data_IF_740845409726
#
_entry.id   IF_740845409726
#
_cell.length_a   1.000
_cell.length_b   1.000
_cell.length_c   1.000
_cell.angle_alpha   90.00
_cell.angle_beta   90.00
_cell.angle_gamma   90.00
#
_symmetry.space_group_name_H-M   'P 1'
#
loop_
_entity.id
_entity.type
_entity.pdbx_description
1 polymer ?
#
# COMPACT_ATOMS: atom_id res chain seq x y z
N UNK A 1 11.37 -24.81 -43.85
CA UNK A 1 11.95 -24.71 -42.17
C UNK A 1 10.34 -25.07 -41.50
N UNK A 2 9.43 -24.14 -42.04
CA UNK A 2 7.90 -24.16 -41.40
C UNK A 2 7.23 -25.58 -41.25
N UNK A 3 7.33 -26.50 -42.92
CA UNK A 3 7.13 -27.36 -43.11
C UNK A 3 7.68 -28.89 -42.78
N UNK A 4 8.73 -28.90 -42.02
CA UNK A 4 9.21 -30.31 -41.27
C UNK A 4 8.98 -29.74 -39.83
N UNK A 5 9.25 -28.36 -39.72
CA UNK A 5 8.47 -28.37 -38.07
C UNK A 5 6.83 -28.66 -37.74
N UNK A 6 6.30 -28.29 -38.64
CA UNK A 6 4.53 -28.66 -38.48
C UNK A 6 4.86 -29.93 -38.58
N UNK A 7 5.51 -30.87 -39.43
CA UNK A 7 5.32 -32.64 -39.92
C UNK A 7 5.50 -33.19 -38.10
N UNK A 8 6.69 -32.23 -37.94
CA UNK A 8 7.24 -32.98 -36.16
C UNK A 8 6.08 -32.69 -35.27
N UNK A 9 5.72 -31.81 -35.49
CA UNK A 9 4.74 -30.82 -34.10
C UNK A 9 3.58 -32.09 -34.88
N UNK A 10 3.26 -32.14 -35.49
CA UNK A 10 1.94 -32.84 -35.52
C UNK A 10 2.10 -34.66 -35.44
N UNK A 11 3.22 -35.42 -35.59
CA UNK A 11 3.74 -36.44 -34.98
C UNK A 11 3.81 -36.29 -33.78
N UNK A 12 4.45 -35.34 -32.86
CA UNK A 12 4.57 -35.30 -31.42
C UNK A 12 3.12 -34.35 -30.88
N UNK A 13 1.97 -34.39 -31.79
CA UNK A 13 0.89 -33.75 -31.37
C UNK A 13 0.94 -33.47 -29.40
N UNK A 14 0.11 -34.98 -29.08
CA UNK A 14 0.32 -35.00 -27.80
C UNK A 14 1.87 -34.62 -26.61
N UNK A 15 2.35 -34.78 -27.36
CA UNK A 15 3.62 -34.24 -26.55
C UNK A 15 3.98 -33.13 -26.93
N UNK A 16 3.19 -32.44 -27.42
CA UNK A 16 3.88 -31.16 -27.35
C UNK A 16 2.79 -30.17 -26.88
N UNK A 17 1.30 -30.72 -26.82
CA UNK A 17 0.29 -30.05 -26.40
C UNK A 17 0.72 -30.16 -24.70
N UNK A 18 1.04 -30.98 -24.36
CA UNK A 18 1.02 -31.49 -22.99
C UNK A 18 2.19 -30.76 -22.29
N UNK A 19 3.47 -30.71 -23.16
CA UNK A 19 5.28 -29.99 -22.75
C UNK A 19 4.44 -28.36 -22.51
N UNK A 20 3.72 -27.93 -23.20
CA UNK A 20 2.79 -26.25 -23.58
C UNK A 20 2.36 -26.02 -22.60
N UNK A 21 1.19 -27.21 -22.66
CA UNK A 21 0.22 -27.33 -21.01
C UNK A 21 0.93 -27.53 -20.19
N UNK A 22 2.13 -28.27 -20.13
CA UNK A 22 2.56 -27.89 -18.19
C UNK A 22 3.57 -26.54 -18.19
N UNK A 23 4.41 -26.08 -19.25
CA UNK A 23 4.91 -24.68 -18.95
C UNK A 23 3.95 -23.61 -19.08
N UNK A 24 2.88 -23.82 -19.27
CA UNK A 24 1.49 -22.69 -19.33
C UNK A 24 1.17 -22.47 -17.81
N UNK A 25 0.84 -23.94 -17.40
CA UNK A 25 0.80 -24.29 -16.29
C UNK A 25 1.69 -23.90 -15.14
N UNK A 26 3.06 -24.10 -15.58
CA UNK A 26 3.92 -23.73 -14.50
C UNK A 26 4.22 -22.05 -14.33
N UNK A 27 3.79 -21.49 -15.12
CA UNK A 27 3.90 -19.78 -15.36
C UNK A 27 2.72 -19.44 -15.23
N UNK A 28 1.83 -19.87 -14.77
CA UNK A 28 0.42 -19.88 -13.85
C UNK A 28 0.61 -19.99 -12.71
N UNK A 29 1.06 -21.12 -12.10
CA UNK A 29 1.77 -21.27 -10.56
C UNK A 29 2.60 -20.12 -10.25
N UNK A 30 3.38 -19.77 -10.80
CA UNK A 30 4.59 -19.11 -10.56
C UNK A 30 4.21 -17.49 -10.92
N UNK A 31 3.16 -17.30 -11.39
CA UNK A 31 2.33 -16.10 -11.37
C UNK A 31 1.37 -15.73 -9.93
N UNK A 32 0.75 -16.61 -9.87
CA UNK A 32 -0.02 -17.16 -8.49
C UNK A 32 0.73 -17.04 -7.28
N UNK A 33 1.97 -17.68 -6.97
CA UNK A 33 2.77 -17.81 -5.97
C UNK A 33 3.90 -17.15 -5.87
N UNK A 34 3.99 -15.57 -7.46
CA UNK A 34 4.97 -15.06 -7.26
C UNK A 34 4.29 -13.90 -5.82
N UNK A 35 5.50 -13.60 -5.21
CA UNK A 35 5.26 -13.18 -3.93
C UNK A 35 5.07 -11.27 -4.66
N UNK A 36 4.36 -10.98 -3.54
CA UNK A 36 4.00 -9.18 -3.64
C UNK A 36 5.16 -8.18 -4.63
N UNK A 37 4.46 -8.31 -6.01
CA UNK A 37 4.66 -7.09 -6.79
C UNK A 37 5.36 -6.19 -6.08
N UNK A 38 6.78 -5.89 -6.23
CA UNK A 38 7.44 -4.66 -5.61
C UNK A 38 6.70 -3.55 -5.94
N UNK A 39 5.67 -2.82 -5.18
CA UNK A 39 5.05 -1.85 -5.58
C UNK A 39 6.00 -0.66 -5.26
N UNK A 40 7.35 -0.87 -4.64
CA UNK A 40 8.53 0.41 -4.06
C UNK A 40 9.38 -0.35 -4.24
N UNK A 41 10.00 -1.04 -5.30
CA UNK A 41 11.15 -1.46 -5.57
C UNK A 41 11.76 -0.57 -7.18
N UNK A 42 10.92 0.26 -7.38
CA UNK A 42 10.85 1.41 -8.56
C UNK A 42 12.50 1.93 -8.72
N UNK A 43 13.55 1.74 -9.64
CA UNK A 43 14.51 2.33 -9.87
C UNK A 43 15.11 2.80 -9.23
N UNK A 44 16.33 2.17 -8.57
CA UNK A 44 17.28 2.71 -7.54
C UNK A 44 17.38 2.11 -5.99
N UNK A 45 16.40 0.69 -5.78
CA UNK A 45 16.64 0.11 -4.53
C UNK A 45 18.41 -0.67 -4.65
N UNK A 46 19.15 -0.38 -5.09
CA UNK A 46 21.00 -0.81 -5.47
C UNK A 46 21.70 0.24 -5.03
N UNK A 47 20.96 1.42 -5.34
CA UNK A 47 21.45 2.86 -5.07
C UNK A 47 21.79 2.82 -4.15
N UNK A 48 22.88 3.98 -3.65
CA UNK A 48 23.17 4.65 -2.08
C UNK A 48 22.26 5.48 -1.55
N UNK A 49 21.19 5.62 -2.37
CA UNK A 49 19.98 6.18 -1.86
C UNK A 49 19.17 5.08 -0.85
N UNK A 50 18.95 3.98 -1.96
CA UNK A 50 17.80 3.42 -1.43
C UNK A 50 18.50 2.31 -0.46
N UNK A 51 19.68 2.40 -0.61
CA UNK A 51 20.78 1.59 1.05
C UNK A 51 20.63 2.70 1.98
N UNK A 52 20.38 3.92 1.66
CA UNK A 52 20.44 4.88 3.05
C UNK A 52 19.49 5.10 3.58
N UNK A 53 17.80 4.49 2.80
CA UNK A 53 16.78 4.32 3.08
C UNK A 53 16.16 3.43 3.72
N UNK A 54 16.98 2.58 3.11
CA UNK A 54 16.22 1.09 4.07
C UNK A 54 17.29 1.12 5.11
N UNK A 55 18.85 1.83 5.60
CA UNK A 55 19.03 1.95 6.72
C UNK A 55 18.34 2.83 8.06
N UNK A 56 18.10 3.86 6.94
CA UNK A 56 16.88 4.71 8.18
C UNK A 56 15.63 4.23 8.34
N UNK A 57 14.73 3.02 8.07
CA UNK A 57 14.17 3.09 7.93
C UNK A 57 14.48 1.31 9.19
N UNK A 58 15.48 0.62 9.13
CA UNK A 58 15.45 0.11 9.67
C UNK A 58 16.27 0.49 11.23
N UNK A 59 17.33 1.66 11.49
CA UNK A 59 17.50 1.94 12.55
C UNK A 59 16.85 3.23 13.39
N UNK A 60 16.13 4.10 12.53
CA UNK A 60 15.53 5.26 13.16
C UNK A 60 13.93 5.00 13.13
N UNK A 61 13.40 4.03 12.33
CA UNK A 61 12.22 3.54 12.29
C UNK A 61 11.38 2.42 12.68
N UNK A 62 12.36 2.04 14.11
CA UNK A 62 12.35 0.40 14.17
C UNK A 62 10.88 0.07 15.09
N UNK A 63 10.30 1.54 15.62
CA UNK A 63 8.60 1.49 16.18
C UNK A 63 7.28 2.12 15.35
N UNK A 64 8.04 2.90 14.64
CA UNK A 64 6.84 2.80 13.26
C UNK A 64 7.11 1.97 12.28
N UNK A 65 5.91 1.40 12.00
CA UNK A 65 5.41 0.47 11.04
C UNK A 65 6.39 0.96 9.97
N UNK A 66 6.90 -0.18 9.44
CA UNK A 66 8.14 0.02 8.30
C UNK A 66 7.19 0.68 7.07
N UNK A 67 8.19 2.20 7.12
CA UNK A 67 7.63 2.69 5.65
C UNK A 67 6.34 2.80 5.35
N UNK A 68 5.39 3.73 6.05
CA UNK A 68 4.25 3.82 5.66
C UNK A 68 4.05 3.68 4.28
N UNK A 69 3.64 2.64 3.30
CA UNK A 69 3.87 2.55 2.25
C UNK A 69 2.36 3.04 1.39
N UNK A 70 1.15 3.29 2.14
CA UNK A 70 -0.08 3.29 2.16
C UNK A 70 -0.36 3.67 3.44
N UNK A 71 -0.41 5.02 3.35
CA UNK A 71 -1.34 6.18 4.16
C UNK A 71 -1.74 6.81 3.78
N UNK A 72 -3.20 6.91 4.45
CA UNK A 72 -4.54 7.75 3.77
C UNK A 72 -4.67 8.79 4.52
N UNK A 73 -4.54 10.10 3.67
CA UNK A 73 -5.06 11.42 4.90
C UNK A 73 -6.60 11.27 4.69
N UNK A 74 -7.31 11.63 4.99
CA UNK A 74 -8.95 12.14 5.27
C UNK A 74 -9.03 13.51 5.88
N UNK A 75 -9.45 14.02 5.03
CA UNK A 75 -10.24 15.51 5.59
C UNK A 75 -11.59 15.46 5.87
N UNK A 76 -12.01 16.17 7.18
CA UNK A 76 -13.30 16.67 7.33
C UNK A 76 -13.15 17.87 7.64
N UNK A 77 -14.85 18.18 6.96
CA UNK A 77 -15.05 19.73 6.58
C UNK A 77 -16.69 20.11 7.35
N UNK A 78 -16.69 20.75 7.55
CA UNK A 78 -18.22 21.22 8.26
C UNK A 78 -18.51 22.59 7.75
N UNK A 79 -19.67 23.47 7.25
CA UNK A 79 -20.04 24.23 6.77
C UNK A 79 -20.08 25.22 7.60
N UNK A 80 -20.87 24.68 9.11
CA UNK A 80 -21.71 24.96 10.09
C UNK A 80 -20.31 25.34 11.06
N UNK A 81 -19.69 24.12 11.78
CA UNK A 81 -18.97 23.98 12.62
C UNK A 81 -17.28 24.19 12.46
N UNK A 82 -16.99 24.92 13.75
CA UNK A 82 -15.48 24.48 13.78
C UNK A 82 -14.87 23.26 14.30
N UNK A 83 -13.41 23.13 13.47
CA UNK A 83 -12.65 22.06 13.85
C UNK A 83 -12.49 21.67 15.09
N UNK A 84 -12.26 22.76 15.80
CA UNK A 84 -12.39 22.93 17.66
C UNK A 84 -13.74 23.06 18.44
N UNK A 85 -14.90 22.80 18.22
CA UNK A 85 -15.94 22.78 18.58
C UNK A 85 -15.94 20.96 18.98
N UNK A 86 -16.56 20.94 20.21
CA UNK A 86 -17.15 19.79 20.86
C UNK A 86 -17.31 18.49 20.20
N UNK A 87 -18.80 19.19 19.30
CA UNK A 87 -19.77 18.89 18.39
C UNK A 87 -19.16 18.38 16.95
N UNK A 88 -17.97 18.82 16.53
CA UNK A 88 -17.08 18.62 15.48
C UNK A 88 -16.08 17.60 16.06
N UNK A 89 -15.63 17.53 16.61
CA UNK A 89 -14.82 16.36 17.41
C UNK A 89 -15.09 15.27 17.62
N UNK A 90 -16.26 15.01 18.36
CA UNK A 90 -17.56 13.69 17.96
C UNK A 90 -17.81 13.30 17.20
N UNK A 91 -18.13 13.93 16.03
CA UNK A 91 -18.38 13.28 14.85
C UNK A 91 -17.14 12.90 13.75
N UNK A 92 -15.93 13.51 14.01
CA UNK A 92 -14.63 13.04 13.63
C UNK A 92 -14.10 11.63 14.51
N UNK A 93 -14.31 11.57 15.72
CA UNK A 93 -13.97 10.60 16.35
C UNK A 93 -15.15 9.14 15.94
N UNK A 94 -16.40 9.86 16.10
CA UNK A 94 -17.51 8.39 16.13
C UNK A 94 -17.33 8.20 14.15
N UNK A 95 -16.78 8.45 13.44
CA UNK A 95 -16.53 8.11 11.54
C UNK A 95 -15.08 7.24 11.64
N UNK A 96 -14.21 7.46 12.35
CA UNK A 96 -13.03 6.60 12.46
C UNK A 96 -13.16 5.86 13.29
N UNK A 97 -14.12 5.60 14.40
CA UNK A 97 -14.02 4.55 15.10
C UNK A 97 -13.89 3.12 14.61
N UNK A 98 -15.11 2.93 13.87
CA UNK A 98 -14.52 1.62 13.25
C UNK A 98 -13.50 1.19 12.51
N UNK A 99 -12.40 2.00 12.17
CA UNK A 99 -11.41 2.18 11.08
C UNK A 99 -10.29 1.87 12.70
N UNK A 100 -10.29 2.40 14.12
CA UNK A 100 -9.33 2.02 15.15
C UNK A 100 -9.74 0.56 15.52
N UNK A 101 -10.98 -0.18 15.15
CA UNK A 101 -11.08 -1.79 15.69
C UNK A 101 -10.51 -2.19 14.44
N UNK A 102 -10.20 -2.11 13.00
CA UNK A 102 -10.09 -2.78 12.11
C UNK A 102 -8.19 -3.27 12.41
N UNK A 103 -8.00 -4.22 12.33
CA UNK A 103 -6.42 -4.90 12.59
C UNK A 103 -5.94 -4.83 11.86
N UNK A 104 -6.50 -4.38 10.28
CA UNK A 104 -5.42 -3.75 9.17
C UNK A 104 -4.89 -2.56 9.25
N UNK A 105 -5.68 -1.88 10.11
CA UNK A 105 -4.99 -0.39 10.48
C UNK A 105 -3.84 -0.49 11.67
N UNK A 106 -2.87 0.04 11.35
CA UNK A 106 -1.38 0.45 12.34
C UNK A 106 -1.88 1.16 13.44
N UNK A 107 -2.49 2.47 12.83
CA UNK A 107 -2.26 3.64 13.95
C UNK A 107 -3.42 4.55 13.20
N UNK A 108 -4.13 5.46 14.03
CA UNK A 108 -4.86 7.02 13.04
C UNK A 108 -4.25 7.97 14.01
N UNK A 109 -3.74 8.46 13.42
CA UNK A 109 -3.48 10.05 14.04
C UNK A 109 -4.59 11.14 13.70
N UNK A 110 -5.06 11.87 14.75
CA UNK A 110 -5.78 13.03 14.91
C UNK A 110 -5.63 14.23 15.18
N UNK A 111 -5.77 15.67 15.06
CA UNK A 111 -5.77 16.42 15.39
C UNK A 111 -5.58 16.72 17.25
N UNK A 112 -7.05 16.16 18.03
CA UNK A 112 -6.99 15.90 19.06
C UNK A 112 -6.21 15.03 19.95
N UNK A 113 -5.47 14.15 19.80
CA UNK A 113 -4.46 13.36 20.18
C UNK A 113 -3.57 13.40 20.03
N UNK A 114 -2.78 14.79 19.56
CA UNK A 114 -1.35 15.44 19.21
C UNK A 114 -1.48 16.27 20.33
N UNK A 115 -0.16 16.55 20.52
CA UNK A 115 0.10 17.65 21.15
C UNK A 115 -0.19 19.64 21.11
N UNK A 116 -0.57 20.48 21.76
CA UNK A 116 -1.41 21.55 21.31
C UNK A 116 -0.49 22.25 20.50
N UNK A 117 0.42 22.05 20.29
CA UNK A 117 1.77 22.84 19.45
C UNK A 117 1.57 22.40 18.06
N UNK A 118 1.17 21.00 17.63
CA UNK A 118 1.05 20.60 16.68
C UNK A 118 -0.55 20.50 16.23
N UNK A 119 -1.62 21.06 17.00
CA UNK A 119 -3.22 21.21 16.50
C UNK A 119 -3.02 21.99 15.29
N UNK A 120 -2.63 23.38 15.15
CA UNK A 120 -2.15 24.05 13.85
C UNK A 120 -1.91 23.51 12.78
N UNK A 121 -1.05 22.16 12.80
CA UNK A 121 -0.55 21.65 11.33
C UNK A 121 -1.46 20.65 10.78
N UNK A 122 -2.57 20.32 11.64
CA UNK A 122 -3.56 19.82 11.50
C UNK A 122 -5.03 20.29 11.03
N UNK A 123 -5.42 21.39 11.82
CA UNK A 123 -6.22 22.34 11.21
C UNK A 123 -6.16 23.29 10.38
N UNK A 124 -7.11 23.73 9.16
CA UNK A 124 -7.49 24.44 8.25
C UNK A 124 -7.34 25.70 9.00
N UNK A 125 -6.49 27.15 7.95
CA UNK A 125 -6.51 28.03 8.76
C UNK A 125 -7.59 28.86 8.78
N UNK A 126 -8.74 27.97 7.99
CA UNK A 126 -10.07 28.75 8.45
C UNK A 126 -10.97 28.22 9.46
N UNK A 127 -10.30 27.28 10.21
CA UNK A 127 -10.94 26.23 11.13
C UNK A 127 -12.09 25.73 11.24
N UNK A 128 -12.47 25.28 9.73
CA UNK A 128 -13.55 24.58 9.28
C UNK A 128 -13.08 23.03 8.83
N UNK A 129 -11.82 22.54 8.75
CA UNK A 129 -11.47 21.32 8.36
C UNK A 129 -10.10 21.14 9.16
N UNK A 130 -10.15 19.52 9.06
CA UNK A 130 -9.60 19.10 10.14
C UNK A 130 -8.94 17.48 9.41
#
# INVERSE_FOLDING_TARGET
>A
MFARWGRFVYRFRWVTLVASALLLGVSVIGVLTGGQLAGNGGFGADLEAGRTARLVAREIHREQPVAVTSGMTLIFSSSTLNATDTAFQSAVEAAIAPLKSDSRVTGVTTPYGVPASEHATFISRDGHKA
#
